data_IF_638707258801
#
_entry.id   IF_638707258801
#
_cell.length_a   1.000
_cell.length_b   1.000
_cell.length_c   1.000
_cell.angle_alpha   90.00
_cell.angle_beta   90.00
_cell.angle_gamma   90.00
#
_symmetry.space_group_name_H-M   'P 1'
#
loop_
_entity.id
_entity.type
_entity.pdbx_description
1 polymer ?
#
# COMPACT_ATOMS: atom_id res chain seq x y z
N UNK A 1 38.10 3.29 -10.91
CA UNK A 1 37.23 2.22 -11.45
C UNK A 1 36.46 1.34 -10.27
N UNK A 2 35.30 1.06 -11.01
CA UNK A 2 34.20 0.59 -9.70
C UNK A 2 34.41 -1.02 -9.09
N UNK A 3 34.75 -0.48 -7.90
CA UNK A 3 34.74 -1.93 -7.65
C UNK A 3 33.78 -2.68 -6.93
N UNK A 4 33.10 -4.03 -7.53
CA UNK A 4 31.85 -4.65 -7.56
C UNK A 4 32.78 -5.83 -6.06
N UNK A 5 31.74 -6.13 -4.75
CA UNK A 5 31.65 -7.17 -4.18
C UNK A 5 30.88 -8.00 -4.39
N UNK A 6 31.53 -8.97 -4.80
CA UNK A 6 30.75 -10.25 -5.50
C UNK A 6 30.23 -11.13 -4.54
N UNK A 7 29.24 -12.22 -5.32
CA UNK A 7 29.10 -13.57 -3.85
C UNK A 7 30.06 -14.55 -3.95
N UNK A 8 31.04 -14.88 -4.78
CA UNK A 8 32.53 -15.10 -4.95
C UNK A 8 33.33 -14.77 -4.29
N UNK A 9 33.58 -13.19 -4.09
CA UNK A 9 34.89 -12.64 -3.19
C UNK A 9 33.85 -12.35 -1.86
N UNK A 10 33.12 -12.74 -1.58
CA UNK A 10 31.73 -12.77 -0.13
C UNK A 10 32.66 -13.79 0.45
N UNK A 11 32.50 -15.17 -0.40
CA UNK A 11 33.07 -16.57 0.14
C UNK A 11 34.32 -16.96 0.33
N UNK A 12 35.55 -15.72 -0.59
CA UNK A 12 37.08 -15.95 -0.72
C UNK A 12 36.97 -15.35 0.38
N UNK A 13 36.81 -14.33 1.07
CA UNK A 13 36.92 -13.65 2.55
C UNK A 13 36.30 -14.26 3.22
N UNK A 14 35.76 -14.89 3.59
CA UNK A 14 34.83 -15.95 4.49
C UNK A 14 33.82 -15.18 5.26
N UNK A 15 33.18 -14.14 4.15
CA UNK A 15 32.38 -12.97 5.08
C UNK A 15 30.98 -13.17 5.19
N UNK A 16 30.44 -14.32 4.80
CA UNK A 16 29.33 -15.09 4.36
C UNK A 16 28.99 -16.21 5.84
N UNK A 17 30.13 -15.90 6.39
CA UNK A 17 29.80 -17.24 7.74
C UNK A 17 30.24 -16.04 9.13
N UNK A 18 30.25 -14.73 9.01
CA UNK A 18 30.26 -13.58 10.44
C UNK A 18 29.45 -13.49 10.85
N UNK A 19 29.19 -12.90 11.50
CA UNK A 19 27.56 -12.75 12.64
C UNK A 19 27.96 -11.66 12.25
N UNK A 20 28.76 -10.75 12.10
CA UNK A 20 29.28 -9.01 11.80
C UNK A 20 29.87 -8.84 11.16
N UNK A 21 29.85 -7.64 9.87
CA UNK A 21 30.94 -7.29 9.08
C UNK A 21 30.64 -5.83 9.31
N UNK A 22 32.09 -5.03 9.70
CA UNK A 22 32.79 -3.79 9.96
C UNK A 22 33.15 -3.19 8.80
N UNK A 23 32.83 -1.81 8.95
CA UNK A 23 33.32 -1.16 7.64
C UNK A 23 34.70 -1.06 6.70
N UNK A 24 35.43 -1.56 7.47
CA UNK A 24 37.16 -2.07 6.91
C UNK A 24 36.94 -3.32 6.10
N UNK A 25 36.16 -4.05 6.71
CA UNK A 25 36.40 -5.52 5.68
C UNK A 25 35.49 -5.42 4.33
N UNK A 26 34.79 -4.50 3.82
CA UNK A 26 34.44 -4.19 2.41
C UNK A 26 35.05 -3.01 2.29
N UNK A 27 35.91 -1.89 2.68
CA UNK A 27 36.65 -1.11 1.93
C UNK A 27 37.51 -1.42 0.64
N UNK A 28 36.88 -0.01 -0.21
CA UNK A 28 37.39 -0.10 -0.94
C UNK A 28 36.52 -0.45 -2.19
N UNK A 29 35.36 -1.00 -1.84
CA UNK A 29 34.52 -1.43 -3.30
C UNK A 29 33.53 -0.09 -2.75
N UNK A 30 32.66 0.28 -3.96
CA UNK A 30 31.93 0.67 -4.90
C UNK A 30 30.59 0.82 -4.74
N UNK A 31 30.39 -0.84 -4.19
CA UNK A 31 29.27 -1.60 -4.88
C UNK A 31 28.98 -2.82 -4.17
N UNK A 32 27.89 -3.42 -3.64
CA UNK A 32 27.67 -4.48 -3.16
C UNK A 32 26.76 -5.04 -4.56
N UNK A 33 27.51 -5.75 -5.28
CA UNK A 33 27.09 -6.51 -6.21
C UNK A 33 25.59 -7.38 -5.93
N UNK A 34 25.03 -7.92 -6.70
CA UNK A 34 23.60 -9.12 -6.88
C UNK A 34 24.51 -9.90 -6.02
N UNK A 35 23.30 -10.46 -5.07
CA UNK A 35 23.01 -11.62 -3.99
C UNK A 35 24.30 -11.65 -3.44
N UNK A 36 25.55 -10.54 -3.05
CA UNK A 36 26.55 -11.05 -2.52
C UNK A 36 26.17 -11.44 -1.34
N UNK A 37 25.37 -11.11 -0.19
CA UNK A 37 25.03 -11.78 0.89
C UNK A 37 24.12 -12.71 0.66
N UNK A 38 23.42 -13.02 0.12
CA UNK A 38 22.30 -14.15 -0.07
C UNK A 38 22.41 -15.19 0.68
N UNK A 39 21.33 -15.35 1.64
CA UNK A 39 21.47 -16.47 2.62
C UNK A 39 22.79 -16.47 3.16
N UNK A 40 22.93 -15.26 3.84
CA UNK A 40 24.23 -15.03 4.65
C UNK A 40 23.74 -15.69 6.20
N UNK A 41 22.85 -16.84 7.07
CA UNK A 41 22.34 -16.97 8.17
C UNK A 41 23.26 -16.67 9.42
N UNK A 42 24.16 -16.35 9.14
CA UNK A 42 25.03 -16.33 10.52
C UNK A 42 25.07 -14.19 10.85
N UNK A 43 25.01 -14.13 9.91
CA UNK A 43 24.93 -12.79 9.71
C UNK A 43 24.12 -11.46 10.71
N UNK A 44 24.24 -11.47 11.56
CA UNK A 44 23.52 -10.47 12.47
C UNK A 44 23.63 -8.86 12.03
N UNK A 45 24.32 -8.32 11.73
CA UNK A 45 25.13 -6.83 11.93
C UNK A 45 26.14 -6.64 11.03
N UNK A 46 25.99 -5.50 10.05
CA UNK A 46 26.86 -4.91 9.30
C UNK A 46 26.49 -3.14 8.98
N UNK A 47 27.91 -2.63 8.63
CA UNK A 47 28.02 -1.49 8.84
C UNK A 47 28.68 -1.21 7.19
N UNK A 48 27.94 -0.44 6.77
CA UNK A 48 28.46 -0.18 5.21
C UNK A 48 29.23 0.88 5.05
N UNK A 49 30.44 1.03 4.29
CA UNK A 49 31.17 2.12 4.09
C UNK A 49 30.95 3.00 3.18
N UNK A 50 31.36 4.44 3.56
CA UNK A 50 31.28 5.25 2.46
C UNK A 50 32.14 5.58 0.94
N UNK A 51 32.56 4.28 1.22
CA UNK A 51 33.10 4.11 -0.52
C UNK A 51 31.53 3.74 -1.55
N UNK A 52 30.76 3.07 -0.64
CA UNK A 52 29.56 1.92 -1.09
C UNK A 52 28.50 3.26 -1.33
N UNK A 53 28.14 2.98 -3.00
CA UNK A 53 26.92 4.02 -3.36
C UNK A 53 25.46 2.96 -3.85
N UNK A 54 26.37 1.66 -3.96
CA UNK A 54 25.07 1.35 -4.46
C UNK A 54 24.79 -0.21 -3.75
N UNK A 55 23.70 -0.50 -3.58
CA UNK A 55 23.67 -1.82 -3.34
C UNK A 55 22.85 -2.80 -4.37
N UNK A 56 23.17 -3.91 -4.88
CA UNK A 56 22.56 -4.91 -6.01
C UNK A 56 21.00 -5.28 -5.69
N UNK A 57 20.41 -6.37 -6.36
CA UNK A 57 19.57 -6.65 -6.29
C UNK A 57 19.55 -8.07 -5.14
N UNK A 58 19.05 -8.54 -4.02
CA UNK A 58 18.98 -9.25 -3.78
C UNK A 58 20.31 -9.97 -2.29
N UNK A 59 20.69 -8.32 -2.33
CA UNK A 59 22.20 -8.78 -1.36
C UNK A 59 21.61 -9.30 0.25
N UNK A 60 21.36 -8.87 0.71
CA UNK A 60 20.56 -9.43 1.71
C UNK A 60 19.43 -10.46 1.77
N UNK A 61 18.95 -10.91 1.08
CA UNK A 61 17.80 -11.65 0.54
C UNK A 61 17.88 -12.76 1.78
N UNK A 62 16.95 -13.59 2.39
CA UNK A 62 16.81 -14.37 3.37
C UNK A 62 18.31 -14.40 4.59
N UNK A 63 18.59 -13.12 4.57
CA UNK A 63 19.34 -13.07 6.14
C UNK A 63 18.56 -13.09 7.09
N UNK A 64 18.10 -14.04 7.40
CA UNK A 64 17.56 -14.22 8.54
C UNK A 64 17.44 -13.40 9.80
N UNK A 65 18.98 -13.74 9.84
CA UNK A 65 19.41 -13.24 11.56
C UNK A 65 19.77 -11.73 11.57
N UNK A 66 19.84 -11.10 10.46
CA UNK A 66 20.26 -9.61 10.31
C UNK A 66 19.15 -8.86 11.07
N UNK A 67 19.68 -8.11 11.95
CA UNK A 67 18.84 -7.69 12.94
C UNK A 67 18.94 -6.17 12.71
N UNK A 68 20.21 -5.74 12.07
CA UNK A 68 20.52 -4.04 11.77
C UNK A 68 21.80 -3.73 10.81
N UNK A 69 21.35 -2.58 10.41
CA UNK A 69 22.20 -2.50 8.85
C UNK A 69 22.44 -1.01 9.14
N UNK A 70 23.83 -0.49 8.82
CA UNK A 70 24.16 0.68 9.42
C UNK A 70 24.33 1.71 7.62
N UNK A 71 23.72 2.12 6.83
CA UNK A 71 24.25 3.05 5.72
C UNK A 71 25.21 4.02 5.48
N UNK A 72 25.94 4.50 4.83
CA UNK A 72 26.35 5.79 4.38
C UNK A 72 25.64 6.86 3.78
N UNK A 73 26.17 8.00 4.25
CA UNK A 73 25.51 8.78 3.33
C UNK A 73 25.78 9.13 1.75
N UNK A 74 26.38 8.51 1.32
CA UNK A 74 27.08 8.65 0.22
C UNK A 74 25.85 7.36 -0.46
N UNK A 75 25.14 6.83 -0.01
CA UNK A 75 23.85 5.99 -0.57
C UNK A 75 23.29 5.83 -1.39
N UNK A 76 23.25 5.72 -2.71
CA UNK A 76 22.24 6.34 -3.83
C UNK A 76 20.94 5.35 -4.30
N UNK A 77 21.13 3.83 -3.90
CA UNK A 77 20.41 2.95 -4.43
C UNK A 77 19.92 1.68 -3.83
N UNK A 78 19.26 1.13 -3.57
CA UNK A 78 19.02 0.28 -2.74
C UNK A 78 18.29 -0.77 -3.94
N UNK A 79 18.93 -2.22 -4.54
CA UNK A 79 18.00 -3.01 -5.19
C UNK A 79 17.15 -3.87 -5.01
N UNK A 80 16.25 -4.59 -5.93
CA UNK A 80 14.94 -5.17 -5.15
C UNK A 80 15.56 -6.46 -4.75
N UNK A 81 14.27 -6.67 -4.11
CA UNK A 81 15.06 -7.73 -3.06
C UNK A 81 15.44 -7.70 -1.96
N UNK A 82 16.64 -6.31 -1.49
CA UNK A 82 17.79 -5.95 -1.35
C UNK A 82 17.63 -6.70 0.27
N UNK A 83 16.81 -6.53 0.92
CA UNK A 83 16.26 -7.14 2.36
C UNK A 83 15.12 -8.57 2.21
N UNK A 84 14.44 -8.72 1.34
CA UNK A 84 13.84 -9.99 1.19
C UNK A 84 13.40 -11.17 2.08
N UNK A 85 13.10 -11.22 2.94
CA UNK A 85 12.98 -11.73 4.16
C UNK A 85 13.87 -12.01 4.90
N UNK A 86 14.46 -10.82 5.42
CA UNK A 86 14.78 -10.52 6.64
C UNK A 86 14.23 -10.14 7.95
N UNK A 87 13.32 -11.17 8.38
CA UNK A 87 12.81 -11.57 9.24
C UNK A 87 12.79 -10.85 10.59
N UNK A 88 14.44 -10.92 11.08
CA UNK A 88 15.04 -10.17 12.16
C UNK A 88 15.46 -8.94 12.41
N UNK A 89 14.73 -8.26 10.72
CA UNK A 89 15.19 -6.52 10.94
C UNK A 89 14.38 -5.67 11.56
N UNK A 90 15.32 -5.16 13.13
CA UNK A 90 13.91 -4.42 13.70
C UNK A 90 13.55 -2.98 13.04
N UNK A 91 14.89 -2.52 12.62
CA UNK A 91 14.29 -1.21 12.06
C UNK A 91 15.43 -0.55 11.60
N UNK A 92 15.31 0.29 10.20
CA UNK A 92 16.01 0.90 9.35
C UNK A 92 16.14 2.35 8.71
N UNK A 93 17.19 2.75 8.75
CA UNK A 93 17.05 4.50 8.91
C UNK A 93 17.55 4.41 7.48
N UNK A 94 17.04 4.73 6.09
CA UNK A 94 17.50 5.51 4.80
C UNK A 94 17.76 6.23 4.72
N UNK A 95 19.24 6.65 3.82
CA UNK A 95 19.45 7.96 3.92
C UNK A 95 19.03 9.36 3.16
N UNK A 96 18.86 10.02 2.98
CA UNK A 96 18.27 10.94 2.05
C UNK A 96 19.00 10.90 0.75
N UNK A 97 20.22 10.31 0.51
CA UNK A 97 20.77 10.34 -1.06
C UNK A 97 20.08 9.32 -1.84
N UNK A 98 19.37 8.23 -1.17
CA UNK A 98 18.44 7.00 -1.52
C UNK A 98 17.35 7.73 -2.34
N UNK A 99 17.60 7.30 -3.61
CA UNK A 99 16.71 7.88 -4.67
C UNK A 99 16.10 6.63 -5.16
N UNK A 100 16.53 5.61 -4.83
CA UNK A 100 15.39 4.35 -5.60
C UNK A 100 15.03 3.26 -4.62
N UNK A 101 14.71 2.79 -4.18
CA UNK A 101 14.29 1.51 -3.31
C UNK A 101 13.55 0.53 -4.30
N UNK A 102 13.69 -0.66 -4.24
CA UNK A 102 13.30 -1.44 -5.82
C UNK A 102 12.29 -2.35 -5.61
N UNK A 103 11.96 -3.15 -6.27
CA UNK A 103 10.23 -4.05 -5.77
C UNK A 103 10.77 -4.74 -4.67
N UNK A 104 10.02 -5.47 -4.42
CA UNK A 104 10.25 -6.31 -2.82
C UNK A 104 11.34 -5.96 -1.80
N UNK A 105 11.54 -4.54 -1.78
CA UNK A 105 12.99 -4.12 -1.12
C UNK A 105 12.87 -5.16 0.65
N UNK A 106 12.18 -4.87 1.23
CA UNK A 106 11.89 -5.50 2.55
C UNK A 106 10.26 -6.00 2.43
N UNK A 107 10.56 -6.94 1.80
CA UNK A 107 8.92 -8.02 1.36
C UNK A 107 9.53 -8.83 2.48
N UNK A 108 8.47 -9.15 3.42
CA UNK A 108 8.77 -10.31 4.72
C UNK A 108 10.12 -9.97 5.75
N UNK A 109 10.02 -8.76 5.88
CA UNK A 109 10.48 -7.93 7.25
C UNK A 109 9.99 -8.03 8.23
N UNK A 110 9.27 -9.54 8.64
CA UNK A 110 7.93 -9.29 9.67
C UNK A 110 8.37 -8.26 10.73
N UNK A 111 9.62 -8.39 11.83
CA UNK A 111 10.14 -7.70 12.61
C UNK A 111 10.10 -5.95 12.74
N UNK A 112 10.10 -5.42 11.19
CA UNK A 112 10.00 -4.20 11.26
C UNK A 112 8.98 -3.24 11.59
N UNK A 113 9.33 -2.38 12.65
CA UNK A 113 8.29 -2.31 13.63
C UNK A 113 8.17 -0.91 12.92
N UNK A 114 8.77 -0.12 12.41
CA UNK A 114 8.96 1.43 11.31
C UNK A 114 9.60 1.48 10.44
N UNK A 115 9.11 2.49 9.46
CA UNK A 115 9.74 3.21 8.42
C UNK A 115 9.54 4.47 8.09
N UNK A 116 10.88 5.30 8.23
CA UNK A 116 10.58 6.63 7.65
C UNK A 116 11.20 6.61 5.99
N UNK A 117 10.13 7.24 5.02
CA UNK A 117 10.62 7.27 3.97
C UNK A 117 11.32 8.75 3.35
N UNK A 118 12.06 8.36 3.43
CA UNK A 118 13.53 10.11 2.57
C UNK A 118 12.59 10.47 1.55
N UNK A 119 12.75 12.10 1.89
CA UNK A 119 12.18 12.99 1.05
C UNK A 119 13.02 12.65 -0.95
N UNK A 120 13.86 12.34 -0.40
CA UNK A 120 14.72 11.73 -1.78
C UNK A 120 13.69 10.28 -3.22
N UNK A 121 12.58 10.03 -2.51
CA UNK A 121 12.29 8.45 -2.67
C UNK A 121 10.90 9.27 -3.61
N UNK A 122 10.29 9.03 -4.28
CA UNK A 122 9.56 8.95 -5.33
C UNK A 122 8.42 8.74 -5.59
N UNK A 123 8.61 7.34 -5.06
CA UNK A 123 7.65 6.10 -5.31
C UNK A 123 7.88 4.70 -4.49
N UNK A 124 6.72 4.46 -3.67
CA UNK A 124 6.99 2.93 -2.86
C UNK A 124 6.66 1.87 -4.26
N UNK A 125 7.40 0.45 -4.32
CA UNK A 125 7.57 0.41 -5.31
C UNK A 125 6.97 -1.64 -5.02
N UNK A 126 6.81 -1.98 -6.23
CA UNK A 126 5.74 -3.28 -5.70
C UNK A 126 6.38 -3.94 -4.69
N UNK A 127 5.02 -4.68 -3.90
CA UNK A 127 5.61 -5.08 -2.95
C UNK A 127 6.48 -4.87 -1.82
N UNK A 128 6.87 -3.82 -1.97
CA UNK A 128 8.42 -3.46 -1.12
C UNK A 128 8.06 -3.08 0.46
N UNK A 129 7.35 -3.28 0.79
CA UNK A 129 7.02 -3.58 2.15
C UNK A 129 5.31 -4.31 2.52
N UNK A 130 5.73 -5.81 1.86
CA UNK A 130 4.31 -7.02 1.79
C UNK A 130 4.96 -7.99 2.79
N UNK A 131 4.03 -8.22 3.82
CA UNK A 131 4.46 -9.14 4.71
C UNK A 131 5.21 -8.80 5.60
N UNK A 132 5.17 -7.41 6.33
CA UNK A 132 5.84 -6.58 7.41
C UNK A 132 5.04 -6.72 8.51
N UNK A 133 4.44 -7.49 9.23
CA UNK A 133 3.53 -7.63 9.70
C UNK A 133 3.68 -6.66 11.20
N UNK A 134 5.02 -6.62 11.54
CA UNK A 134 5.02 -5.82 12.96
C UNK A 134 5.05 -4.73 12.96
N UNK A 135 4.76 -4.01 11.18
CA UNK A 135 4.96 -2.59 11.07
C UNK A 135 4.00 -2.01 11.42
N UNK A 136 4.02 -1.01 12.28
CA UNK A 136 3.09 -0.43 12.95
C UNK A 136 2.76 0.98 12.71
N UNK A 137 4.09 1.90 12.31
CA UNK A 137 4.00 3.09 11.67
C UNK A 137 4.79 3.11 10.39
N UNK A 138 4.41 4.32 9.62
CA UNK A 138 5.42 4.41 8.01
C UNK A 138 5.37 6.29 7.96
N UNK A 139 6.43 6.79 8.00
CA UNK A 139 6.33 8.38 8.05
C UNK A 139 6.30 8.05 6.16
N UNK A 140 5.85 8.92 5.54
CA UNK A 140 5.99 9.46 4.33
C UNK A 140 6.33 10.35 4.45
N UNK A 141 7.66 10.85 3.06
CA UNK A 141 7.57 12.37 2.76
C UNK A 141 6.64 12.84 1.72
N UNK A 142 6.60 13.95 1.97
CA UNK A 142 6.20 14.62 0.41
C UNK A 142 6.28 14.54 -0.87
N UNK A 143 7.52 13.81 -1.30
CA UNK A 143 8.21 13.46 -2.51
C UNK A 143 7.58 12.70 -2.79
N UNK A 144 6.70 11.48 -2.56
CA UNK A 144 5.65 10.46 -2.77
C UNK A 144 4.76 10.52 -3.63
N UNK A 145 4.79 10.16 -5.19
CA UNK A 145 4.23 10.41 -6.00
C UNK A 145 2.96 9.39 -6.17
N UNK A 146 3.14 7.84 -5.90
CA UNK A 146 2.71 6.44 -6.52
C UNK A 146 2.77 5.87 -5.19
N UNK A 147 2.26 5.05 -4.85
CA UNK A 147 2.18 3.56 -4.04
C UNK A 147 2.05 2.55 -4.99
N UNK A 148 2.83 1.60 -5.41
CA UNK A 148 2.79 0.38 -5.92
C UNK A 148 1.85 -0.83 -5.51
N UNK A 149 1.45 -1.63 -6.24
CA UNK A 149 0.48 -2.81 -6.08
C UNK A 149 0.74 -3.79 -5.07
N UNK A 150 0.44 -3.71 -4.18
CA UNK A 150 0.93 -4.77 -2.79
C UNK A 150 1.93 -3.92 -1.98
N UNK A 151 1.98 -2.62 -2.24
CA UNK A 151 3.58 -2.20 -1.18
C UNK A 151 3.29 -2.68 0.45
N UNK A 152 2.25 -2.37 0.80
CA UNK A 152 1.70 -2.72 2.45
C UNK A 152 1.03 -4.05 2.69
N UNK A 153 0.65 -4.52 1.71
CA UNK A 153 -0.19 -6.22 1.61
C UNK A 153 0.80 -6.80 2.64
N UNK A 154 -0.67 -7.33 3.86
CA UNK A 154 -0.05 -8.37 5.13
C UNK A 154 0.65 -7.42 6.21
N UNK A 155 0.55 -5.99 6.03
CA UNK A 155 0.91 -5.20 7.11
C UNK A 155 0.05 -5.24 8.76
N UNK A 156 -0.26 -6.79 8.90
CA UNK A 156 -1.30 -6.55 9.97
C UNK A 156 -1.15 -5.84 11.17
N UNK A 157 -0.45 -5.12 11.59
CA UNK A 157 -0.14 -4.08 12.57
C UNK A 157 -0.25 -2.69 12.49
N UNK A 158 -0.69 -2.15 11.54
CA UNK A 158 -0.48 -0.99 11.01
C UNK A 158 -2.11 -0.78 11.65
N UNK A 159 -2.41 0.40 12.17
CA UNK A 159 -3.89 0.57 12.64
C UNK A 159 -4.65 1.71 12.19
N UNK A 160 -3.85 2.68 11.99
CA UNK A 160 -3.36 3.93 11.23
C UNK A 160 -2.63 4.40 9.95
N UNK A 161 -3.10 5.12 9.17
CA UNK A 161 -2.43 5.37 8.04
C UNK A 161 -2.60 7.04 7.32
N UNK A 162 -1.41 7.71 7.16
CA UNK A 162 -1.40 9.42 6.33
C UNK A 162 -1.15 9.04 5.41
N UNK A 163 -1.47 8.78 4.49
CA UNK A 163 -1.47 9.28 3.16
C UNK A 163 -1.04 10.75 2.40
N UNK A 164 0.34 11.17 2.03
CA UNK A 164 0.75 12.37 2.01
C UNK A 164 0.03 13.07 0.67
N UNK A 165 -0.15 14.30 0.95
CA UNK A 165 -0.95 15.23 0.02
C UNK A 165 -0.33 15.08 -1.40
N UNK A 166 0.86 14.83 -1.35
CA UNK A 166 2.03 14.33 -2.57
C UNK A 166 1.52 13.20 -3.56
N UNK A 167 0.98 12.16 -3.06
CA UNK A 167 0.22 10.83 -3.48
C UNK A 167 -0.67 11.13 -4.46
N UNK A 168 -0.52 10.58 -5.75
CA UNK A 168 -1.76 10.95 -6.85
C UNK A 168 -2.16 9.38 -7.45
N UNK A 169 -1.61 8.58 -6.78
CA UNK A 169 -1.89 7.61 -7.15
C UNK A 169 -1.32 5.75 -6.44
N UNK A 170 -2.73 5.26 -5.64
CA UNK A 170 -2.74 4.11 -5.20
C UNK A 170 -3.03 2.81 -5.95
N UNK A 171 -1.67 1.95 -5.75
CA UNK A 171 -2.12 0.46 -6.85
C UNK A 171 -3.14 -0.50 -6.37
N UNK A 172 -3.07 -1.94 -6.83
CA UNK A 172 -3.90 -2.78 -7.01
C UNK A 172 -3.39 -3.31 -5.36
N UNK A 173 -4.36 -4.02 -4.37
CA UNK A 173 -3.84 -4.97 -3.04
C UNK A 173 -2.76 -4.03 -2.47
N UNK A 174 -2.74 -2.58 -1.93
CA UNK A 174 -1.92 -1.90 -1.44
C UNK A 174 -1.60 -1.96 0.53
N UNK A 175 -3.09 -1.94 0.48
CA UNK A 175 -3.50 -2.94 1.88
C UNK A 175 -3.90 -3.96 2.32
N UNK A 176 -4.00 -4.34 1.18
CA UNK A 176 -4.46 -6.18 1.40
C UNK A 176 -4.37 -6.70 2.17
N UNK A 177 -5.46 -7.16 3.50
CA UNK A 177 -4.96 -8.24 4.93
C UNK A 177 -4.40 -7.35 5.91
N UNK A 178 -4.26 -5.50 5.71
CA UNK A 178 -3.81 -4.42 7.07
C UNK A 178 -5.30 -5.51 8.08
N UNK A 179 -5.46 -5.76 8.77
CA UNK A 179 -6.44 -6.82 9.65
C UNK A 179 -6.63 -5.75 11.24
N UNK A 180 -5.46 -4.98 11.35
CA UNK A 180 -5.74 -4.04 12.22
C UNK A 180 -5.56 -2.36 11.79
N UNK A 181 -6.07 -2.08 10.59
CA UNK A 181 -6.78 -0.86 10.21
C UNK A 181 -7.74 -0.39 10.69
N UNK A 182 -7.53 0.36 11.02
CA UNK A 182 -9.17 1.01 12.02
C UNK A 182 -9.60 2.51 11.26
N UNK A 183 -8.24 3.10 10.78
CA UNK A 183 -8.33 4.87 9.73
C UNK A 183 -7.70 4.90 9.02
N UNK A 184 -8.04 5.74 8.06
CA UNK A 184 -7.12 5.56 6.67
C UNK A 184 -7.22 7.74 6.55
N UNK A 185 -6.40 8.15 6.11
CA UNK A 185 -6.31 9.65 5.96
C UNK A 185 -5.89 9.28 4.32
N UNK A 186 -7.08 9.79 3.19
CA UNK A 186 -6.69 9.82 1.71
C UNK A 186 -6.56 11.25 1.37
N UNK A 187 -5.63 11.70 0.70
CA UNK A 187 -5.77 12.98 -0.01
C UNK A 187 -6.83 13.05 -0.96
N UNK A 188 -6.98 14.46 -0.88
CA UNK A 188 -8.18 14.86 -1.64
C UNK A 188 -7.47 15.42 -3.17
N UNK A 189 -6.19 14.92 -3.41
CA UNK A 189 -5.92 15.05 -4.75
C UNK A 189 -5.71 13.33 -5.46
N UNK A 190 -5.70 12.48 -4.45
CA UNK A 190 -6.00 11.17 -5.38
C UNK A 190 -6.59 11.30 -6.52
N UNK A 191 -6.17 10.55 -7.75
CA UNK A 191 -7.09 10.17 -9.11
C UNK A 191 -7.02 8.91 -9.59
N UNK A 192 -6.52 8.12 -8.35
CA UNK A 192 -6.51 6.81 -8.60
C UNK A 192 -6.14 5.75 -7.47
N UNK A 193 -7.38 5.02 -7.25
CA UNK A 193 -7.16 3.61 -5.91
C UNK A 193 -7.42 2.62 -7.19
N UNK A 194 -6.46 1.89 -6.97
CA UNK A 194 -6.18 0.42 -7.57
C UNK A 194 -7.17 -0.61 -7.25
N UNK A 195 -7.67 -1.62 -7.51
CA UNK A 195 -8.57 -2.97 -7.34
C UNK A 195 -8.62 -3.76 -5.97
N UNK A 196 -9.19 -3.63 -4.90
CA UNK A 196 -9.30 -4.51 -3.95
C UNK A 196 -8.04 -3.53 -3.01
N UNK A 197 -7.54 -2.16 -3.30
CA UNK A 197 -6.53 -1.90 -2.62
C UNK A 197 -7.01 -1.88 -0.58
N UNK A 198 -7.78 -2.14 -0.09
CA UNK A 198 -7.85 -2.42 1.22
C UNK A 198 -8.91 -3.70 1.55
N UNK A 199 -8.52 -4.79 0.58
CA UNK A 199 -9.12 -5.85 0.63
C UNK A 199 -8.78 -7.00 2.35
N UNK A 200 -9.63 -7.24 2.91
CA UNK A 200 -9.42 -7.82 4.02
C UNK A 200 -9.18 -6.55 5.25
N UNK A 201 -9.32 -5.55 5.07
CA UNK A 201 -9.17 -4.77 6.34
C UNK A 201 -10.71 -4.44 7.34
N UNK A 202 -10.28 -6.23 7.79
CA UNK A 202 -11.79 -6.10 8.83
C UNK A 202 -11.97 -5.00 9.82
N UNK A 203 -11.34 -4.39 10.42
CA UNK A 203 -11.12 -3.37 11.47
C UNK A 203 -11.17 -2.24 10.72
N UNK A 204 -11.34 -1.53 9.99
CA UNK A 204 -11.50 -0.56 8.94
C UNK A 204 -12.88 0.59 9.69
N UNK A 205 -13.03 1.26 10.45
CA UNK A 205 -14.31 1.89 10.80
C UNK A 205 -14.49 3.36 9.76
N UNK A 206 -13.27 3.95 9.15
CA UNK A 206 -13.40 5.42 8.95
C UNK A 206 -12.07 5.72 7.85
N UNK A 207 -12.67 6.32 6.30
CA UNK A 207 -11.80 6.90 6.22
C UNK A 207 -11.76 8.42 5.85
N UNK A 208 -10.76 9.01 6.07
CA UNK A 208 -10.71 10.72 6.11
C UNK A 208 -10.34 11.35 4.86
N UNK A 209 -11.30 11.52 4.03
CA UNK A 209 -10.75 12.52 2.55
C UNK A 209 -10.80 13.76 3.04
N UNK A 210 -9.85 14.62 2.96
CA UNK A 210 -9.82 15.72 2.93
C UNK A 210 -9.81 16.21 4.34
N UNK A 211 -10.63 17.53 4.49
CA UNK A 211 -11.19 17.15 6.27
C UNK A 211 -12.34 16.87 6.44
N UNK A 212 -13.04 15.55 5.73
CA UNK A 212 -14.25 15.10 5.76
C UNK A 212 -13.77 14.01 6.27
N UNK A 213 -14.70 13.13 7.47
CA UNK A 213 -14.30 11.64 7.77
C UNK A 213 -15.73 11.18 7.57
N UNK A 214 -15.88 10.15 6.74
CA UNK A 214 -16.65 8.70 6.42
C UNK A 214 -16.67 7.84 7.45
N UNK A 215 -17.63 7.44 8.13
CA UNK A 215 -17.32 5.95 8.83
C UNK A 215 -18.19 5.11 8.02
N UNK A 216 -17.93 4.00 8.29
CA UNK A 216 -17.79 2.48 7.12
C UNK A 216 -19.17 1.84 8.08
N UNK A 217 -20.80 1.95 7.22
CA UNK A 217 -21.83 1.77 7.99
C UNK A 217 -21.98 -0.14 7.59
N UNK A 218 -22.94 0.04 8.63
CA UNK A 218 -23.39 -1.98 8.67
C UNK A 218 -24.91 -1.22 7.94
N UNK A 219 -25.89 -1.78 7.21
CA UNK A 219 -27.12 -2.29 7.30
C UNK A 219 -27.89 -2.27 8.38
N UNK A 220 -28.75 -1.47 8.36
CA UNK A 220 -30.42 -1.91 9.17
C UNK A 220 -31.26 -1.31 8.36
N UNK A 221 -32.27 -2.17 8.96
CA UNK A 221 -33.66 -1.98 8.14
C UNK A 221 -34.14 -0.43 7.95
N UNK A 222 -34.24 0.10 6.73
CA UNK A 222 -34.67 1.13 6.46
C UNK A 222 -34.05 1.95 5.20
N UNK A 223 -33.96 3.65 5.54
CA UNK A 223 -33.35 4.40 4.48
C UNK A 223 -31.68 4.20 5.17
N UNK A 224 -30.99 3.65 4.19
CA UNK A 224 -29.64 3.60 4.51
C UNK A 224 -29.07 4.56 3.51
N UNK A 225 -27.53 5.30 4.05
CA UNK A 225 -26.85 5.91 3.41
C UNK A 225 -25.50 5.14 2.41
N UNK A 226 -25.21 5.19 1.35
CA UNK A 226 -24.56 4.04 0.79
C UNK A 226 -23.41 5.55 -0.11
N UNK A 227 -22.54 4.23 -1.31
CA UNK A 227 -22.16 5.25 -2.04
C UNK A 227 -21.78 4.30 -3.53
N UNK A 228 -22.11 5.47 -4.15
CA UNK A 228 -22.48 4.75 -5.99
C UNK A 228 -21.38 6.02 -6.54
N UNK A 229 -20.55 4.97 -7.60
CA UNK A 229 -19.41 5.38 -8.54
C UNK A 229 -20.17 5.84 -9.98
N UNK A 230 -20.07 6.38 -10.75
CA UNK A 230 -20.57 7.21 -11.66
C UNK A 230 -19.62 7.46 -12.74
N UNK A 231 -19.56 7.32 -13.92
CA UNK A 231 -18.83 7.79 -14.53
C UNK A 231 -19.07 9.25 -15.34
N UNK A 232 -18.22 10.21 -15.68
CA UNK A 232 -18.15 11.60 -15.87
C UNK A 232 -19.23 11.57 -16.74
N UNK A 233 -20.51 12.59 -16.31
CA UNK A 233 -21.58 12.85 -16.21
C UNK A 233 -22.66 12.31 -15.65
N UNK A 234 -22.63 11.32 -14.86
CA UNK A 234 -23.20 10.92 -13.64
C UNK A 234 -24.10 9.16 -14.27
N UNK A 235 -23.34 9.31 -15.59
CA UNK A 235 -23.97 7.73 -16.21
C UNK A 235 -23.60 6.80 -15.57
N UNK A 236 -24.58 5.60 -15.91
CA UNK A 236 -24.13 4.57 -15.19
C UNK A 236 -24.99 3.85 -16.34
N UNK A 237 -24.45 2.11 -16.94
CA UNK A 237 -25.27 1.36 -17.68
C UNK A 237 -25.99 1.69 -18.53
N UNK A 238 -25.56 3.00 -19.12
CA UNK A 238 -26.10 3.94 -20.29
C UNK A 238 -27.20 5.25 -19.73
N UNK A 239 -27.54 5.08 -18.63
CA UNK A 239 -28.66 5.81 -17.92
C UNK A 239 -27.74 7.03 -17.02
N UNK A 240 -28.53 8.13 -17.50
CA UNK A 240 -27.92 9.30 -17.22
C UNK A 240 -29.05 9.84 -15.67
N UNK A 241 -27.89 9.86 -15.00
CA UNK A 241 -28.71 10.49 -13.26
C UNK A 241 -28.40 11.91 -13.07
N UNK A 242 -28.99 12.45 -12.09
CA UNK A 242 -29.30 13.94 -11.75
C UNK A 242 -29.21 14.34 -10.13
N UNK A 243 -27.95 14.83 -9.96
CA UNK A 243 -28.16 14.98 -8.52
C UNK A 243 -29.00 15.78 -7.38
N UNK A 244 -29.12 15.42 -6.47
CA UNK A 244 -31.19 15.67 -6.00
C UNK A 244 -32.09 14.92 -6.53
N UNK A 245 -32.23 13.69 -7.32
CA UNK A 245 -33.36 13.41 -8.01
C UNK A 245 -33.14 11.72 -7.37
N UNK A 246 -34.31 11.56 -7.66
CA UNK A 246 -34.76 10.30 -6.57
C UNK A 246 -35.01 9.59 -7.86
N UNK A 247 -34.64 8.36 -8.02
CA UNK A 247 -35.22 7.11 -8.99
C UNK A 247 -35.69 5.80 -8.29
N UNK A 248 -36.66 5.31 -8.88
CA UNK A 248 -37.22 3.91 -8.66
C UNK A 248 -37.43 2.79 -9.97
N UNK A 249 -37.89 1.80 -9.73
CA UNK A 249 -37.50 0.36 -10.06
C UNK A 249 -38.74 -0.16 -9.90
N UNK A 250 -39.85 -0.60 -11.23
CA UNK A 250 -40.52 -1.70 -10.83
C UNK A 250 -40.45 -3.01 -10.95
N UNK A 251 -40.86 -3.70 -10.03
CA UNK A 251 -40.96 -4.86 -10.52
C UNK A 251 -40.19 -5.58 -9.02
N UNK A 252 -39.55 -7.03 -9.42
CA UNK A 252 -38.79 -7.61 -7.99
C UNK A 252 -37.32 -7.30 -8.60
N UNK A 253 -36.55 -6.79 -7.41
CA UNK A 253 -35.23 -6.07 -7.12
C UNK A 253 -34.15 -7.76 -7.30
N UNK A 254 -32.96 -8.44 -8.04
CA UNK A 254 -31.95 -9.21 -7.67
C UNK A 254 -30.59 -8.56 -7.89
N UNK A 255 -29.87 -8.79 -6.84
CA UNK A 255 -28.52 -8.34 -7.27
C UNK A 255 -27.97 -8.51 -8.53
N UNK A 256 -27.05 -8.16 -8.68
CA UNK A 256 -26.07 -8.32 -9.97
C UNK A 256 -27.39 -8.32 -11.66
N UNK A 257 -28.37 -8.35 -11.24
CA UNK A 257 -29.71 -8.08 -12.25
C UNK A 257 -30.43 -7.06 -12.56
N UNK A 258 -31.28 -6.60 -11.47
CA UNK A 258 -32.04 -5.79 -11.70
C UNK A 258 -31.73 -4.98 -10.31
N UNK A 259 -31.63 -3.47 -10.35
CA UNK A 259 -32.04 -3.06 -9.29
C UNK A 259 -30.65 -1.73 -8.84
N UNK A 260 -30.92 -0.69 -8.00
CA UNK A 260 -29.93 0.26 -7.92
C UNK A 260 -28.95 -0.56 -7.24
N UNK A 261 -27.73 -0.49 -7.57
CA UNK A 261 -26.54 -1.10 -6.58
C UNK A 261 -25.75 0.17 -6.52
N UNK A 262 -25.42 -0.31 -4.78
CA UNK A 262 -24.44 0.88 -4.58
C UNK A 262 -23.39 0.12 -3.44
N UNK A 263 -22.66 1.00 -2.87
CA UNK A 263 -21.77 0.17 -1.51
C UNK A 263 -22.05 0.91 -0.37
N UNK A 264 -22.16 0.18 0.39
CA UNK A 264 -22.48 0.59 1.92
C UNK A 264 -20.78 1.12 2.63
N UNK A 265 -19.73 0.82 2.37
CA UNK A 265 -18.77 1.43 2.24
C UNK A 265 -17.94 2.14 1.30
N UNK A 266 -17.69 3.29 1.73
CA UNK A 266 -16.57 4.20 0.60
C UNK A 266 -15.50 3.23 -0.34
N UNK A 267 -15.11 2.28 0.74
CA UNK A 267 -13.76 1.16 0.52
C UNK A 267 -14.19 0.21 -0.45
N UNK A 268 -15.72 -0.44 -0.97
CA UNK A 268 -15.81 -1.09 -1.54
C UNK A 268 -16.08 -0.44 -3.20
N UNK A 269 -16.98 0.68 -2.95
CA UNK A 269 -16.45 1.33 -4.24
C UNK A 269 -15.65 1.29 -4.86
N UNK A 270 -14.11 1.76 -4.42
CA UNK A 270 -12.93 1.09 -5.06
C UNK A 270 -12.69 -0.30 -5.48
N UNK A 271 -13.13 -1.26 -4.90
CA UNK A 271 -13.24 -2.36 -5.32
C UNK A 271 -14.11 -2.97 -6.71
N UNK A 272 -15.13 -2.01 -6.63
CA UNK A 272 -16.21 -2.45 -8.12
C UNK A 272 -15.65 -1.42 -8.97
N UNK A 273 -14.90 -0.14 -9.86
CA UNK A 273 -14.78 0.50 -10.22
C UNK A 273 -13.01 1.06 -9.94
N UNK A 274 -12.51 0.45 -11.26
CA UNK A 274 -11.07 0.50 -11.50
C UNK A 274 -10.73 1.70 -12.23
N UNK A 275 -11.42 2.95 -11.95
CA UNK A 275 -11.01 4.17 -12.73
C UNK A 275 -10.22 5.01 -12.37
N UNK A 276 -10.17 6.55 -13.01
CA UNK A 276 -9.56 7.18 -12.36
C UNK A 276 -10.52 8.39 -11.66
N UNK A 277 -10.52 8.35 -10.66
CA UNK A 277 -11.31 9.36 -9.77
C UNK A 277 -10.97 10.66 -10.10
N UNK A 278 -12.35 11.86 -10.51
CA UNK A 278 -12.17 13.03 -10.45
C UNK A 278 -12.25 13.43 -12.34
N UNK A 279 -11.72 12.23 -13.25
CA UNK A 279 -11.84 12.27 -14.65
C UNK A 279 -13.05 11.67 -15.40
N UNK A 280 -12.79 10.38 -14.66
CA UNK A 280 -13.85 9.34 -15.85
C UNK A 280 -14.90 8.84 -14.59
N UNK A 281 -14.56 8.66 -13.36
CA UNK A 281 -15.49 8.36 -12.56
C UNK A 281 -15.36 9.53 -11.06
N UNK A 282 -16.62 9.58 -10.97
CA UNK A 282 -17.30 10.43 -9.84
C UNK A 282 -18.49 9.91 -8.78
N UNK A 283 -18.18 10.35 -7.52
CA UNK A 283 -18.47 9.31 -6.40
C UNK A 283 -19.63 10.28 -5.69
N UNK A 284 -20.72 9.77 -5.52
CA UNK A 284 -21.73 10.47 -4.88
C UNK A 284 -22.08 9.48 -3.63
N UNK A 285 -22.29 10.44 -2.38
CA UNK A 285 -23.06 9.76 -1.50
C UNK A 285 -24.68 9.62 -2.19
N UNK A 286 -25.28 8.73 -1.42
CA UNK A 286 -26.55 8.03 -2.16
C UNK A 286 -27.67 7.86 -0.81
N UNK A 287 -29.17 7.94 -0.80
CA UNK A 287 -29.99 7.19 -0.10
C UNK A 287 -30.47 5.83 -0.82
N UNK A 288 -30.59 5.05 -0.11
CA UNK A 288 -31.65 3.43 -0.64
C UNK A 288 -31.93 3.26 0.49
N UNK A 289 -33.97 3.16 -0.59
CA UNK A 289 -34.85 2.77 0.00
C UNK A 289 -35.27 1.21 -0.63
N UNK A 290 -35.97 0.68 0.28
CA UNK A 290 -36.58 -0.65 -0.06
C UNK A 290 -34.85 -1.69 -0.20
N UNK A 291 -33.51 -1.58 0.70
CA UNK A 291 -32.54 -2.15 0.87
C UNK A 291 -33.06 -3.72 0.11
N UNK A 292 -32.57 -4.46 -0.48
CA UNK A 292 -32.23 -6.35 -0.39
C UNK A 292 -31.10 -6.52 0.60
N UNK A 293 -31.57 -7.75 1.78
CA UNK A 293 -30.69 -7.87 2.56
C UNK A 293 -30.11 -9.01 2.01
N UNK A 294 -29.89 -9.44 1.09
CA UNK A 294 -28.87 -10.17 -0.19
C UNK A 294 -27.92 -9.61 -0.30
N UNK A 295 -27.22 -9.91 1.20
CA UNK A 295 -25.33 -9.68 0.85
C UNK A 295 -24.32 -10.85 0.19
N UNK A 296 -23.79 -10.73 -0.68
CA UNK A 296 -22.51 -11.58 -0.95
C UNK A 296 -21.48 -11.34 0.94
N UNK A 297 -21.13 -12.46 1.12
CA UNK A 297 -20.55 -13.12 1.94
C UNK A 297 -18.95 -12.19 2.75
N UNK A 298 -18.67 -11.22 2.10
CA UNK A 298 -17.67 -10.07 1.44
C UNK A 298 -18.01 -9.12 1.40
N UNK A 299 -18.82 -8.34 0.63
CA UNK A 299 -19.39 -7.26 0.21
C UNK A 299 -20.19 -6.71 1.33
N UNK A 300 -19.79 -5.08 0.73
CA UNK A 300 -21.25 -4.13 1.18
C UNK A 300 -21.81 -3.96 0.23
N UNK A 301 -21.77 -4.32 -1.04
CA UNK A 301 -22.42 -4.14 -2.48
C UNK A 301 -23.86 -4.44 -1.65
N UNK A 302 -24.92 -3.21 -2.04
CA UNK A 302 -26.53 -3.79 -1.97
C UNK A 302 -27.30 -3.29 -2.84
N UNK A 303 -28.37 -3.64 -2.97
CA UNK A 303 -29.41 -3.49 -3.95
C UNK A 303 -30.62 -2.87 -3.33
N UNK A 304 -31.02 -1.97 -3.98
CA UNK A 304 -31.90 -1.28 -3.48
C UNK A 304 -33.53 -1.13 -4.72
N UNK A 305 -34.85 -0.47 -4.16
CA UNK A 305 -35.70 -0.20 -5.54
C UNK A 305 -35.46 1.27 -5.52
N UNK A 306 -35.07 1.70 -5.04
CA UNK A 306 -35.35 3.34 -4.95
C UNK A 306 -33.41 4.13 -4.51
N UNK A 307 -33.39 5.12 -5.07
CA UNK A 307 -32.04 5.28 -4.80
C UNK A 307 -32.37 7.31 -5.16
N UNK A 308 -31.96 7.90 -3.64
CA UNK A 308 -31.48 9.38 -3.97
C UNK A 308 -30.46 9.51 -4.29
N UNK A 309 -29.73 10.27 -5.14
CA UNK A 309 -28.75 10.91 -5.69
C UNK A 309 -28.36 12.23 -4.79
N UNK A 310 -27.65 11.81 -4.11
CA UNK A 310 -27.12 13.05 -2.58
C UNK A 310 -25.62 13.79 -3.81
N UNK A 311 -25.00 14.39 -2.67
CA UNK A 311 -23.59 15.31 -3.41
C UNK A 311 -22.43 14.50 -3.39
N UNK A 312 -21.77 15.12 -4.31
CA UNK A 312 -20.68 14.62 -5.12
C UNK A 312 -19.52 14.83 -3.80
N UNK A 313 -18.68 13.26 -3.64
CA UNK A 313 -17.62 13.56 -2.38
C UNK A 313 -16.37 12.99 -3.14
N UNK A 314 -16.19 12.61 -4.50
CA UNK A 314 -14.87 12.72 -4.99
C UNK A 314 -14.95 12.90 -6.50
#
# INVERSE_FOLDING_TARGET
MKKILTRERVKELGLDKLEVITFDMIEGYTTIGKNAFYGCSSLKSITIPDSITRIGDNVFAYCHYLTSIIFPNSLMSIGSGAFYECCSLVSISIPNSVKNIGDKTFCGCSSLFSITIPNSVKSIRYHAFCNCGSLTSITFSNSVKKIMDYAFSNCTSITTITIPNSVTSIGHFVFLNCSSLTSITIPNGITKIGWCAFFDCNKLKSIVIGDKTYKIQKVFDGICKAYKAFKTGMICHDFQYEEGKTYEIKGKIRLCERGFHACLNLLDVFNYYNGKFGKDIVVHEVELEDVSNEMHNEDTKVVAKKITIGKRIL
#
